data_IF_314353263412
#
_entry.id   IF_314353263412
#
_cell.length_a   1.000
_cell.length_b   1.000
_cell.length_c   1.000
_cell.angle_alpha   90.00
_cell.angle_beta   90.00
_cell.angle_gamma   90.00
#
_symmetry.space_group_name_H-M   'P 1'
#
loop_
_entity.id
_entity.type
_entity.pdbx_description
1 polymer ?
#
# COMPACT_ATOMS: atom_id res chain seq x y z
N UNK A 1 19.52 22.55 -8.14
CA UNK A 1 19.17 21.48 -6.24
C UNK A 1 20.23 20.97 -6.12
N UNK A 2 20.48 20.97 -4.49
CA UNK A 2 21.75 20.48 -4.30
C UNK A 2 21.36 18.83 -3.66
N UNK A 3 22.01 18.44 -4.50
CA UNK A 3 21.31 16.60 -4.10
C UNK A 3 21.82 16.32 -2.98
N UNK A 4 20.67 16.21 -1.88
CA UNK A 4 20.67 15.55 -0.90
C UNK A 4 21.06 13.82 -0.88
N UNK A 5 22.32 13.33 -0.73
CA UNK A 5 22.78 11.82 -0.80
C UNK A 5 22.74 11.58 0.47
N UNK A 6 22.17 10.06 0.78
CA UNK A 6 22.73 9.28 2.02
C UNK A 6 23.82 9.10 2.54
N UNK A 7 24.27 9.51 3.73
CA UNK A 7 25.82 9.44 3.84
C UNK A 7 26.54 7.66 4.23
N UNK A 8 25.50 6.35 4.07
CA UNK A 8 25.51 5.16 4.46
C UNK A 8 24.60 4.52 3.35
N UNK A 9 25.03 3.16 2.99
CA UNK A 9 23.97 2.13 2.25
C UNK A 9 24.46 1.08 2.87
N UNK A 10 23.85 -0.45 1.88
CA UNK A 10 23.78 -1.76 2.65
C UNK A 10 25.53 -1.92 2.81
N UNK A 11 26.30 -1.43 2.62
CA UNK A 11 27.95 -2.00 3.09
C UNK A 11 27.92 -1.53 4.16
N UNK A 12 27.05 -0.75 4.54
CA UNK A 12 27.29 -0.48 6.11
C UNK A 12 26.55 -0.95 7.31
N UNK A 13 25.80 -2.05 7.24
CA UNK A 13 25.25 -2.65 7.94
C UNK A 13 25.57 -4.43 8.08
N UNK A 14 25.96 -5.28 8.84
CA UNK A 14 25.96 -5.99 9.31
C UNK A 14 24.94 -7.02 10.07
N UNK A 15 24.36 -8.15 9.05
CA UNK A 15 23.73 -9.03 9.99
C UNK A 15 24.34 -10.29 10.29
N UNK A 16 24.68 -10.48 11.74
CA UNK A 16 25.45 -11.47 12.36
C UNK A 16 24.93 -12.68 12.35
N UNK A 17 23.08 -12.51 12.79
CA UNK A 17 22.44 -13.41 12.92
C UNK A 17 20.77 -13.38 12.75
N UNK A 18 20.09 -14.18 12.46
CA UNK A 18 18.88 -14.10 12.28
C UNK A 18 17.91 -15.06 13.03
N UNK A 19 16.77 -15.39 13.70
CA UNK A 19 16.52 -16.13 14.08
C UNK A 19 14.72 -16.15 14.51
N UNK A 20 13.95 -16.93 13.75
CA UNK A 20 12.60 -16.63 13.74
C UNK A 20 11.84 -17.18 15.55
N UNK A 21 11.64 -15.69 15.74
CA UNK A 21 11.26 -16.14 17.24
C UNK A 21 9.75 -16.49 17.12
N UNK A 22 8.87 -16.41 16.19
CA UNK A 22 7.30 -16.67 16.27
C UNK A 22 7.29 -17.01 15.04
N UNK A 23 6.10 -17.95 14.42
CA UNK A 23 6.00 -18.62 12.80
C UNK A 23 4.54 -18.35 12.75
N UNK A 24 3.23 -18.44 12.64
CA UNK A 24 2.17 -18.17 12.38
C UNK A 24 1.69 -18.12 11.28
N UNK A 25 0.87 -17.16 11.16
CA UNK A 25 0.01 -16.37 9.81
C UNK A 25 1.07 -15.42 9.64
N UNK A 26 1.77 -14.74 10.36
CA UNK A 26 2.82 -14.07 10.18
C UNK A 26 3.96 -14.60 11.20
N UNK A 27 5.08 -13.82 10.74
CA UNK A 27 6.58 -14.44 11.26
C UNK A 27 6.96 -12.68 11.98
N UNK A 28 7.64 -13.51 13.62
CA UNK A 28 8.58 -12.19 13.85
C UNK A 28 9.96 -12.62 13.93
N UNK A 29 11.20 -12.23 12.68
CA UNK A 29 12.44 -12.53 13.37
C UNK A 29 13.40 -11.61 14.61
N UNK A 30 14.23 -12.12 14.81
CA UNK A 30 15.15 -11.57 15.49
C UNK A 30 16.04 -11.61 14.81
N UNK A 31 16.64 -9.75 14.63
CA UNK A 31 17.95 -9.67 13.36
C UNK A 31 19.42 -9.33 14.84
N UNK A 32 20.45 -10.04 15.01
CA UNK A 32 21.60 -9.87 15.60
C UNK A 32 22.35 -9.18 14.59
N UNK A 33 22.33 -7.18 14.75
CA UNK A 33 23.15 -6.66 13.73
C UNK A 33 24.09 -5.49 14.03
N UNK A 34 25.04 -5.35 13.19
CA UNK A 34 25.58 -3.81 13.76
C UNK A 34 25.57 -2.76 12.38
N UNK A 35 25.92 -1.71 12.60
CA UNK A 35 25.68 -0.65 11.38
C UNK A 35 26.59 0.38 11.92
N UNK A 36 26.92 1.13 10.59
CA UNK A 36 27.72 2.43 11.06
C UNK A 36 27.47 3.47 11.44
N UNK A 37 27.55 4.09 12.90
CA UNK A 37 27.15 5.31 12.92
C UNK A 37 28.06 6.56 12.44
N UNK A 38 27.12 8.18 12.55
CA UNK A 38 27.74 9.04 12.22
C UNK A 38 29.13 9.81 12.37
N UNK A 39 29.44 8.81 13.54
CA UNK A 39 30.69 9.26 13.53
C UNK A 39 31.88 8.38 13.18
N UNK A 40 31.45 7.70 12.24
CA UNK A 40 32.53 6.35 11.79
C UNK A 40 32.36 5.43 12.24
N UNK A 41 32.33 4.83 13.17
CA UNK A 41 32.44 3.88 14.41
C UNK A 41 31.06 3.14 13.95
N UNK A 42 31.20 1.08 13.99
CA UNK A 42 30.34 0.44 14.37
C UNK A 42 29.43 0.99 15.65
N UNK A 43 28.37 0.45 15.30
CA UNK A 43 27.65 0.00 16.87
C UNK A 43 28.24 -1.40 17.97
N UNK A 44 27.99 -1.46 18.43
CA UNK A 44 28.03 -3.32 19.12
C UNK A 44 26.53 -3.70 18.49
N UNK A 45 26.51 -4.92 18.81
CA UNK A 45 25.81 -6.51 18.55
C UNK A 45 24.43 -5.66 19.23
N UNK A 46 23.51 -5.34 18.13
CA UNK A 46 22.62 -4.96 18.38
C UNK A 46 21.26 -5.96 18.39
N UNK A 47 19.91 -5.89 18.82
CA UNK A 47 19.20 -7.02 18.55
C UNK A 47 17.83 -6.36 18.07
N UNK A 48 16.99 -6.86 16.90
CA UNK A 48 16.08 -5.99 16.60
C UNK A 48 14.88 -6.89 16.02
N UNK A 49 13.86 -6.84 16.49
CA UNK A 49 13.15 -7.59 16.24
C UNK A 49 12.09 -7.16 14.93
N UNK A 50 11.76 -7.52 14.03
CA UNK A 50 10.86 -7.68 12.39
C UNK A 50 10.21 -8.56 12.36
N UNK A 51 9.10 -7.99 12.25
CA UNK A 51 7.15 -7.91 11.39
C UNK A 51 7.68 -8.66 10.12
N UNK A 52 7.40 -10.01 10.01
CA UNK A 52 7.64 -10.29 8.06
C UNK A 52 6.60 -10.87 7.76
N UNK A 53 5.69 -9.90 6.62
CA UNK A 53 4.22 -10.07 6.28
C UNK A 53 4.47 -10.34 4.93
N UNK A 54 5.61 -10.04 4.31
CA UNK A 54 5.63 -10.44 2.76
C UNK A 54 5.43 -8.50 2.08
N UNK A 55 5.20 -8.50 1.09
CA UNK A 55 5.46 -7.33 0.40
C UNK A 55 3.98 -7.26 -0.08
N UNK A 56 3.66 -5.96 -0.51
CA UNK A 56 2.07 -5.52 -1.10
C UNK A 56 2.33 -4.42 -2.71
N UNK A 57 1.07 -5.17 -3.18
CA UNK A 57 0.90 -4.35 -4.08
C UNK A 57 -0.39 -3.82 -3.82
N UNK A 58 -0.95 -2.69 -4.05
CA UNK A 58 -1.98 -1.42 -3.91
C UNK A 58 -2.09 -0.40 -5.34
N UNK A 59 -3.44 -0.60 -5.74
CA UNK A 59 -3.47 0.61 -6.89
C UNK A 59 -5.10 1.03 -6.66
N UNK A 60 -5.04 2.22 -6.80
CA UNK A 60 -6.18 3.09 -6.74
C UNK A 60 -6.64 3.03 -7.90
N UNK A 61 -8.24 2.45 -8.25
CA UNK A 61 -8.74 2.51 -9.61
C UNK A 61 -9.39 3.82 -9.78
N UNK A 62 -8.85 4.58 -10.81
CA UNK A 62 -9.87 5.66 -11.44
C UNK A 62 -10.28 5.38 -13.20
N UNK A 63 -11.70 5.48 -13.00
CA UNK A 63 -12.64 5.83 -13.85
C UNK A 63 -12.50 7.66 -14.28
N UNK A 64 -11.50 7.87 -15.57
CA UNK A 64 -11.30 8.97 -15.83
C UNK A 64 -12.03 9.83 -16.69
N UNK A 65 -13.02 9.10 -17.29
CA UNK A 65 -14.08 10.15 -17.81
C UNK A 65 -15.01 10.34 -16.92
N UNK A 66 -15.78 9.75 -16.21
CA UNK A 66 -16.21 10.51 -14.69
C UNK A 66 -15.81 11.14 -13.66
N UNK A 67 -14.59 11.51 -13.62
CA UNK A 67 -13.30 11.52 -12.72
C UNK A 67 -13.95 10.63 -11.19
N UNK A 68 -14.44 9.86 -11.15
CA UNK A 68 -14.54 8.95 -10.25
C UNK A 68 -13.27 8.00 -9.62
N UNK A 69 -13.22 7.82 -8.47
CA UNK A 69 -11.93 6.55 -7.75
C UNK A 69 -12.53 5.56 -7.25
N UNK A 70 -12.39 4.39 -7.49
CA UNK A 70 -12.90 3.26 -6.53
C UNK A 70 -12.42 3.23 -5.05
N UNK A 71 -12.87 3.26 -4.28
CA UNK A 71 -12.89 2.52 -3.19
C UNK A 71 -13.47 1.43 -2.74
N UNK A 72 -12.63 0.87 -1.41
CA UNK A 72 -13.63 -0.41 -0.86
C UNK A 72 -13.24 0.12 0.38
N UNK A 73 -14.62 -0.75 1.23
CA UNK A 73 -14.64 -0.45 2.79
C UNK A 73 -14.46 -2.11 3.13
N UNK A 74 -13.74 -2.10 4.18
CA UNK A 74 -13.78 -3.03 4.70
C UNK A 74 -13.40 -3.47 6.16
N UNK A 75 -13.47 -4.40 6.56
CA UNK A 75 -13.07 -4.51 8.38
C UNK A 75 -11.55 -4.72 8.41
N UNK A 76 -10.85 -3.92 9.30
CA UNK A 76 -9.45 -4.37 10.03
C UNK A 76 -9.62 -4.06 11.43
N UNK A 77 -8.84 -5.29 11.64
CA UNK A 77 -8.49 -5.90 12.87
C UNK A 77 -7.38 -4.74 13.54
N UNK A 78 -6.90 -4.70 12.41
CA UNK A 78 -5.32 -3.41 13.47
C UNK A 78 -6.07 -2.05 13.88
N UNK A 79 -7.25 -1.98 13.75
CA UNK A 79 -8.35 -0.45 13.71
C UNK A 79 -8.99 -0.37 15.07
N UNK A 80 -8.88 -1.99 15.59
CA UNK A 80 -10.08 -1.84 16.56
C UNK A 80 -9.23 -1.00 17.63
N UNK A 81 -9.56 0.30 17.92
CA UNK A 81 -8.74 0.99 19.11
C UNK A 81 -9.88 2.14 19.24
N UNK A 82 -10.13 2.13 20.58
CA UNK A 82 -11.61 2.83 21.07
C UNK A 82 -12.97 2.89 20.41
N UNK A 83 -13.14 3.99 20.20
CA UNK A 83 -14.91 4.35 20.16
C UNK A 83 -14.60 4.46 18.18
N UNK A 84 -13.89 4.52 17.77
CA UNK A 84 -13.96 4.44 16.12
C UNK A 84 -13.97 3.31 15.11
N UNK A 85 -14.62 3.49 14.42
CA UNK A 85 -14.98 2.14 13.73
C UNK A 85 -13.72 1.68 12.89
N UNK A 86 -13.55 0.00 12.86
CA UNK A 86 -12.46 -0.76 12.59
C UNK A 86 -12.84 -0.57 10.77
N UNK A 87 -13.88 -0.14 10.45
CA UNK A 87 -14.24 -0.48 8.26
C UNK A 87 -13.58 0.95 8.45
N UNK A 88 -12.84 0.49 7.29
CA UNK A 88 -11.78 1.57 6.63
C UNK A 88 -12.17 1.99 4.92
N UNK A 89 -12.32 2.96 4.65
CA UNK A 89 -12.11 3.00 3.17
C UNK A 89 -10.70 3.38 2.69
N UNK A 90 -10.81 2.10 1.83
CA UNK A 90 -9.02 1.84 1.07
C UNK A 90 -9.31 1.67 -0.27
N UNK A 91 -7.87 1.86 -0.90
CA UNK A 91 -7.65 1.37 -2.73
C UNK A 91 -7.16 -0.46 -2.12
N UNK A 92 -7.62 -0.94 -3.43
CA UNK A 92 -7.58 -1.93 -3.39
C UNK A 92 -5.88 -2.45 -3.36
N UNK A 93 -6.01 -3.64 -2.21
CA UNK A 93 -3.98 -4.03 -2.41
C UNK A 93 -4.72 -5.57 -1.99
N UNK A 94 -3.50 -6.01 -2.48
CA UNK A 94 -3.08 -7.76 -2.30
C UNK A 94 -1.66 -7.57 -1.80
N UNK A 95 -1.29 -8.77 -1.09
CA UNK A 95 0.06 -9.73 -0.97
C UNK A 95 0.81 -9.89 -2.44
N UNK A 96 1.71 -9.66 -2.70
CA UNK A 96 2.22 -10.55 -3.45
C UNK A 96 2.99 -12.05 -3.39
N UNK A 97 2.46 -13.03 -4.04
CA UNK A 97 2.87 -14.50 -4.07
C UNK A 97 4.23 -14.74 -4.83
N UNK A 98 4.46 -15.59 -4.84
CA UNK A 98 5.76 -16.43 -4.92
C UNK A 98 5.84 -16.41 -5.95
N UNK A 99 6.89 -15.22 -7.58
CA UNK A 99 6.54 -15.28 -8.75
C UNK A 99 5.76 -14.71 -9.36
N UNK A 100 4.54 -13.95 -8.46
CA UNK A 100 3.82 -13.05 -9.45
C UNK A 100 4.90 -11.49 -9.72
N UNK A 101 4.24 -11.13 -10.65
CA UNK A 101 4.73 -9.68 -10.83
C UNK A 101 3.94 -8.77 -10.31
N UNK A 102 4.30 -7.20 -10.01
CA UNK A 102 3.42 -6.50 -9.32
C UNK A 102 2.31 -5.52 -10.09
N UNK A 103 2.32 -5.95 -11.57
CA UNK A 103 1.30 -5.78 -12.28
C UNK A 103 0.28 -6.76 -12.39
N UNK A 104 0.56 -7.86 -12.62
CA UNK A 104 -0.67 -8.97 -12.15
C UNK A 104 -1.20 -9.07 -10.96
N UNK A 105 -0.43 -8.67 -10.04
CA UNK A 105 -1.34 -8.51 -8.41
C UNK A 105 -2.28 -7.42 -8.61
N UNK A 106 -1.54 -6.09 -9.00
CA UNK A 106 -2.95 -4.69 -9.66
C UNK A 106 -3.83 -5.11 -10.02
N UNK A 107 -4.21 -6.15 -11.35
CA UNK A 107 -4.56 -6.62 -12.01
C UNK A 107 -5.97 -7.36 -11.10
N UNK A 108 -5.28 -8.32 -10.52
CA UNK A 108 -5.84 -9.91 -9.80
C UNK A 108 -6.77 -9.10 -8.80
N UNK A 109 -5.93 -8.50 -7.88
CA UNK A 109 -6.91 -7.51 -6.96
C UNK A 109 -7.85 -7.06 -7.40
N UNK A 110 -7.87 -6.23 -7.82
CA UNK A 110 -8.75 -5.31 -8.66
C UNK A 110 -9.97 -5.70 -9.01
N UNK A 111 -9.81 -7.05 -9.76
CA UNK A 111 -10.74 -7.83 -10.22
C UNK A 111 -11.17 -8.29 -8.73
N UNK A 112 -10.52 -8.89 -7.68
CA UNK A 112 -11.53 -9.52 -6.83
C UNK A 112 -12.03 -8.86 -5.74
N UNK A 113 -11.39 -7.78 -5.65
CA UNK A 113 -11.76 -6.74 -4.19
C UNK A 113 -12.87 -6.10 -4.63
N UNK A 114 -12.94 -5.35 -5.77
CA UNK A 114 -13.52 -4.59 -6.56
C UNK A 114 -14.30 -5.13 -7.75
N UNK A 115 -14.42 -6.27 -8.26
CA UNK A 115 -15.01 -6.43 -9.73
C UNK A 115 -14.21 -5.28 -10.59
N UNK A 116 -13.54 -4.67 -11.02
CA UNK A 116 -12.62 -3.36 -11.68
C UNK A 116 -12.09 -4.01 -12.57
N UNK A 117 -11.84 -3.94 -13.56
CA UNK A 117 -11.18 -4.45 -14.65
C UNK A 117 -10.17 -3.26 -15.45
N UNK A 118 -9.12 -2.95 -15.59
CA UNK A 118 -8.07 -2.08 -15.35
C UNK A 118 -7.30 -2.03 -16.89
N UNK A 119 -7.44 -1.08 -17.42
CA UNK A 119 -6.58 -1.28 -18.93
C UNK A 119 -5.31 -0.57 -18.92
N UNK A 120 -5.33 0.66 -18.56
CA UNK A 120 -3.42 0.67 -18.00
C UNK A 120 -3.29 0.79 -16.14
N UNK A 121 -2.05 0.74 -16.24
CA UNK A 121 -1.30 0.88 -14.59
C UNK A 121 -0.04 2.02 -14.90
N UNK A 122 -0.19 3.16 -13.55
CA UNK A 122 1.05 3.87 -13.96
C UNK A 122 1.40 3.46 -12.30
N UNK A 123 3.08 2.89 -12.06
CA UNK A 123 3.18 3.07 -11.05
C UNK A 123 3.47 4.65 -10.60
N UNK A 124 3.27 4.32 -9.10
CA UNK A 124 3.25 6.08 -8.28
C UNK A 124 4.78 5.77 -7.20
N UNK A 125 4.52 5.16 -6.50
CA UNK A 125 5.87 4.90 -5.53
C UNK A 125 5.98 3.61 -5.05
N UNK A 126 7.06 3.33 -4.23
CA UNK A 126 7.68 2.10 -3.54
C UNK A 126 7.90 2.67 -2.56
N UNK A 127 7.05 2.24 -1.21
CA UNK A 127 7.55 2.65 0.11
C UNK A 127 8.10 1.84 1.44
N UNK A 128 7.94 1.79 2.25
CA UNK A 128 8.04 1.00 3.70
C UNK A 128 7.36 1.55 4.54
N UNK A 129 6.26 1.32 5.16
CA UNK A 129 4.97 1.93 5.84
C UNK A 129 5.56 2.18 7.12
N UNK A 130 6.22 0.93 7.84
CA UNK A 130 6.74 1.28 9.31
C UNK A 130 8.49 0.35 9.31
N UNK A 131 9.76 1.20 8.69
CA UNK A 131 10.40 0.41 8.32
C UNK A 131 11.63 -0.42 9.94
N UNK A 132 11.06 0.73 10.87
CA UNK A 132 11.33 0.88 12.40
C UNK A 132 11.51 -1.11 12.82
N UNK A 133 10.01 -1.33 12.22
CA UNK A 133 9.77 -2.75 12.61
C UNK A 133 9.49 -3.58 11.73
N UNK A 134 8.77 -3.67 10.46
CA UNK A 134 8.18 -4.24 9.77
C UNK A 134 9.10 -4.01 8.02
N UNK A 135 9.27 -5.36 7.75
CA UNK A 135 10.35 -5.04 6.31
C UNK A 135 9.06 -5.06 5.12
N UNK A 136 7.78 -5.36 5.31
CA UNK A 136 6.83 -4.85 4.07
C UNK A 136 7.46 -3.77 3.32
N UNK A 137 7.27 -4.10 1.98
CA UNK A 137 7.69 -3.10 0.89
C UNK A 137 6.13 -3.03 0.29
N UNK A 138 5.59 -1.70 0.28
CA UNK A 138 4.40 -1.32 -0.54
C UNK A 138 4.63 -1.17 -1.83
N UNK A 139 3.99 -1.35 -3.39
CA UNK A 139 3.94 -0.71 -4.27
C UNK A 139 2.92 -0.44 -4.45
N UNK A 140 2.61 0.98 -4.89
CA UNK A 140 1.71 1.82 -5.67
C UNK A 140 1.62 1.86 -6.79
N UNK A 141 0.47 1.90 -7.20
CA UNK A 141 0.08 2.24 -8.87
C UNK A 141 -1.44 2.92 -8.60
N UNK A 142 -1.38 4.01 -9.79
CA UNK A 142 -3.11 4.44 -10.05
C UNK A 142 -3.60 3.28 -11.50
N UNK A 143 -4.45 3.11 -11.37
CA UNK A 143 -4.81 1.70 -12.52
C UNK A 143 -6.35 2.66 -13.55
N UNK A 144 -6.20 2.72 -14.46
CA UNK A 144 -7.44 3.38 -15.50
C UNK A 144 -8.43 2.10 -14.92
N UNK A 145 -9.51 2.72 -14.75
CA UNK A 145 -10.45 1.98 -14.22
C UNK A 145 -11.64 1.37 -15.85
N UNK A 146 -11.60 0.89 -16.01
CA UNK A 146 -13.25 0.16 -17.20
C UNK A 146 -14.06 0.06 -17.01
N UNK A 147 -14.30 -0.68 -15.90
CA UNK A 147 -15.47 -1.61 -15.18
C UNK A 147 -15.39 -1.18 -13.84
N UNK A 148 -16.45 -1.16 -12.76
CA UNK A 148 -16.36 -2.15 -11.52
C UNK A 148 -17.89 -2.12 -10.93
N UNK A 149 -17.58 -3.34 -9.85
CA UNK A 149 -18.54 -3.85 -8.95
C UNK A 149 -18.98 -2.71 -7.69
N UNK A 150 -19.51 -1.32 -8.53
CA UNK A 150 -19.81 -0.38 -7.48
C UNK A 150 -21.61 -1.09 -6.94
N UNK A 151 -21.24 -0.83 -5.57
CA UNK A 151 -22.41 -1.44 -4.69
C UNK A 151 -22.59 -2.52 -4.10
N UNK A 152 -21.84 -3.37 -4.85
CA UNK A 152 -21.64 -4.86 -4.68
C UNK A 152 -20.91 -5.00 -3.31
N UNK A 153 -21.27 -6.50 -2.83
CA UNK A 153 -20.17 -6.55 -1.92
C UNK A 153 -19.05 -7.70 -2.84
N UNK A 154 -17.76 -7.53 -2.54
CA UNK A 154 -16.51 -8.38 -3.38
C UNK A 154 -15.96 -9.35 -2.16
N UNK A 155 -14.74 -9.94 -2.84
CA UNK A 155 -13.67 -10.03 -2.06
C UNK A 155 -13.61 -11.92 -2.19
N UNK A 156 -12.75 -12.39 -1.64
CA UNK A 156 -12.69 -13.77 -1.77
C UNK A 156 -13.20 -14.51 -0.22
N UNK A 157 -14.39 -15.91 -0.63
CA UNK A 157 -14.62 -15.87 0.31
C UNK A 157 -13.97 -17.28 1.19
N UNK A 158 -13.11 -17.70 0.28
CA UNK A 158 -12.09 -18.49 1.62
C UNK A 158 -11.05 -18.03 2.38
N UNK A 159 -11.14 -16.58 1.98
CA UNK A 159 -9.75 -15.52 2.86
C UNK A 159 -11.13 -14.75 3.93
N UNK A 160 -12.13 -15.18 4.20
CA UNK A 160 -13.47 -14.34 4.72
C UNK A 160 -12.93 -12.97 4.51
N UNK A 161 -13.20 -12.69 3.32
CA UNK A 161 -13.04 -11.39 2.76
C UNK A 161 -14.87 -10.64 2.44
N UNK A 162 -15.10 -9.66 3.09
CA UNK A 162 -16.29 -9.26 2.73
C UNK A 162 -16.27 -7.59 2.64
N UNK A 163 -16.14 -7.12 1.17
CA UNK A 163 -15.46 -6.06 1.39
C UNK A 163 -16.91 -5.29 -0.14
N UNK A 164 -17.15 -4.12 0.72
CA UNK A 164 -18.03 -2.94 -0.14
C UNK A 164 -17.21 -2.06 -1.01
N UNK A 165 -17.64 -2.19 -2.24
CA UNK A 165 -17.19 -1.31 -3.58
C UNK A 165 -18.31 -0.26 -3.79
N UNK A 166 -17.18 0.93 -3.15
CA UNK A 166 -17.60 2.49 -3.27
C UNK A 166 -17.38 3.19 -4.69
N UNK A 167 -17.72 4.42 -6.08
CA UNK A 167 -17.21 5.15 -6.50
C UNK A 167 -17.59 6.33 -6.01
N UNK A 168 -16.48 7.13 -5.85
CA UNK A 168 -16.29 8.28 -5.11
C UNK A 168 -15.68 9.12 -6.45
N UNK A 169 -16.64 10.29 -5.87
CA UNK A 169 -15.75 11.28 -7.31
C UNK A 169 -14.41 11.88 -6.22
N UNK A 170 -13.93 12.31 -7.51
CA UNK A 170 -12.12 12.69 -6.96
C UNK A 170 -12.12 13.89 -5.87
N UNK A 171 -13.10 14.95 -6.32
CA UNK A 171 -13.35 15.87 -5.73
C UNK A 171 -13.81 15.41 -4.38
N UNK A 172 -14.72 14.74 -3.65
CA UNK A 172 -15.42 14.04 -2.85
C UNK A 172 -14.21 13.20 -2.32
N UNK A 173 -13.40 12.60 -2.40
CA UNK A 173 -12.03 11.59 -1.78
C UNK A 173 -11.08 12.28 -1.60
N UNK A 174 -11.13 13.71 -2.54
CA UNK A 174 -9.89 14.39 -1.88
C UNK A 174 -10.88 15.35 -0.72
N UNK A 175 -12.18 15.74 -0.27
CA UNK A 175 -12.78 16.22 0.56
C UNK A 175 -12.58 14.86 2.09
N UNK A 176 -12.84 13.73 1.79
CA UNK A 176 -12.94 13.31 2.56
C UNK A 176 -11.49 13.03 3.20
N UNK A 177 -10.61 12.61 2.45
CA UNK A 177 -9.11 13.36 2.89
C UNK A 177 -8.57 14.33 3.70
N UNK A 178 -9.19 14.99 3.21
CA UNK A 178 -9.01 16.37 3.78
C UNK A 178 -9.63 16.73 5.25
N UNK A 179 -10.93 16.09 5.74
CA UNK A 179 -11.53 15.83 6.73
C UNK A 179 -11.25 14.92 7.55
N UNK A 180 -10.13 14.31 6.97
CA UNK A 180 -9.31 12.84 8.36
C UNK A 180 -10.46 11.99 8.24
N UNK A 181 -11.16 11.40 7.38
CA UNK A 181 -12.14 10.56 7.07
C UNK A 181 -11.41 9.54 6.68
N UNK A 182 -10.94 10.03 5.78
CA UNK A 182 -9.48 8.94 5.27
C UNK A 182 -8.51 8.74 6.16
N UNK A 183 -8.40 7.18 7.02
CA UNK A 183 -7.15 7.03 7.58
C UNK A 183 -6.30 5.74 8.08
N UNK A 184 -6.25 5.62 6.56
CA UNK A 184 -5.47 4.67 6.22
C UNK A 184 -4.52 5.06 4.89
N UNK A 185 -3.41 4.85 5.74
CA UNK A 185 -2.05 5.39 5.11
C UNK A 185 -1.49 5.30 3.80
N UNK A 186 -1.93 4.10 3.01
CA UNK A 186 -2.06 3.89 1.63
C UNK A 186 -2.70 4.27 1.23
N UNK A 187 -3.94 4.02 1.39
CA UNK A 187 -5.04 5.36 0.34
C UNK A 187 -4.95 6.67 0.83
N UNK A 188 -4.21 7.29 2.02
CA UNK A 188 -3.70 9.32 2.58
C UNK A 188 -2.52 9.28 0.95
N UNK A 189 -1.78 8.39 0.61
CA UNK A 189 -0.32 8.54 -0.13
C UNK A 189 -1.20 8.56 -1.66
N UNK A 190 -2.26 7.63 -1.91
CA UNK A 190 -2.67 7.20 -2.91
C UNK A 190 -3.52 8.61 -3.49
N UNK A 191 -4.48 9.02 -2.67
CA UNK A 191 -5.30 10.27 -2.79
C UNK A 191 -4.48 11.76 -3.13
N UNK A 192 -3.47 12.07 -2.18
CA UNK A 192 -2.39 12.73 -2.02
C UNK A 192 -2.05 12.83 -3.05
N UNK A 193 -1.56 11.82 -3.86
CA UNK A 193 -0.34 11.79 -5.50
C UNK A 193 -1.68 11.97 -6.39
N UNK A 194 -2.53 11.44 -6.26
CA UNK A 194 -4.14 11.81 -7.09
C UNK A 194 -4.39 13.33 -7.36
N UNK A 195 -4.32 14.14 -6.33
CA UNK A 195 -4.59 15.40 -5.86
C UNK A 195 -3.70 16.35 -6.58
N UNK A 196 -2.41 15.50 -6.65
CA UNK A 196 -0.90 16.72 -7.34
C UNK A 196 -0.99 16.26 -9.04
N UNK A 197 -1.70 15.08 -9.03
CA UNK A 197 -1.09 14.73 -10.78
C UNK A 197 -2.33 14.54 -11.30
N UNK A 198 -3.24 13.93 -10.74
CA UNK A 198 -4.98 13.72 -11.59
C UNK A 198 -5.10 14.32 -12.78
N UNK A 199 -4.98 15.74 -12.78
CA UNK A 199 -5.41 16.68 -14.04
C UNK A 199 -4.13 16.38 -15.22
N UNK A 200 -3.31 16.49 -15.32
CA UNK A 200 -2.30 16.08 -16.26
C UNK A 200 -2.42 14.33 -16.54
N UNK A 201 -2.34 13.55 -15.60
CA UNK A 201 -2.75 12.14 -16.08
C UNK A 201 -3.98 11.98 -16.52
N UNK A 202 -5.52 12.55 -16.19
CA UNK A 202 -6.99 12.72 -16.73
C UNK A 202 -6.37 13.23 -18.42
N UNK A 203 -5.88 14.17 -18.68
CA UNK A 203 -5.61 14.46 -19.71
C UNK A 203 -4.77 13.85 -20.72
N UNK A 204 -3.87 12.72 -20.42
CA UNK A 204 -3.12 12.07 -20.94
C UNK A 204 -3.66 11.01 -21.28
N UNK A 205 -4.56 10.67 -20.42
CA UNK A 205 -5.27 9.03 -20.65
C UNK A 205 -7.07 9.63 -21.26
N UNK A 206 -7.49 10.66 -20.97
CA UNK A 206 -8.28 11.19 -22.39
C UNK A 206 -7.81 11.30 -23.46
N UNK A 207 -6.98 11.31 -24.00
CA UNK A 207 -6.26 11.89 -25.31
C UNK A 207 -4.77 11.29 -25.74
N UNK A 208 -5.31 10.22 -25.67
CA UNK A 208 -3.49 9.06 -25.69
C UNK A 208 -3.13 9.55 -27.37
#
# INVERSE_FOLDING_TARGET
>A
MSELSLSYGSADVQVDKRETLFEGYFQVDALILRHRRFDGSWTEGICREIFERGDAVAVLPWHVESDSVILIEQFRPGAIRGDESPWMLEVVAGVVEPGEGDSDVAHREALEEAGCALDALLPVVSYYPSPGACSEQIRLFVGRAVSAAVGEVKGVDTEHEDILVHSVSRTDAIALLDAGKINNGLTIIALHWLARHGDRLRAEWLDP
#
